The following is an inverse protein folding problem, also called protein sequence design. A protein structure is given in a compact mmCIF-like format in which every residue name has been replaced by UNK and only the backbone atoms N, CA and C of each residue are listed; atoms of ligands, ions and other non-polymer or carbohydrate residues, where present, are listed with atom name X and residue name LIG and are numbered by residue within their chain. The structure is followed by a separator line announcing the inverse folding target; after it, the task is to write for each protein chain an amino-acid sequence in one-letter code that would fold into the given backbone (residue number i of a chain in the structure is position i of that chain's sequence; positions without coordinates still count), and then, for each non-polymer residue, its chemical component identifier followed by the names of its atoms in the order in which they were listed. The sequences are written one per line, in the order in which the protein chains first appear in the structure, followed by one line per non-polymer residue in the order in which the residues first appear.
data_IF_180068698644
#
_entry.id   IF_180068698644
#
_cell.length_a   1.000
_cell.length_b   1.000
_cell.length_c   1.000
_cell.angle_alpha   90.00
_cell.angle_beta   90.00
_cell.angle_gamma   90.00
#
_symmetry.space_group_name_H-M   'P 1'
#
loop_
_entity.id
_entity.type
_entity.pdbx_description
1 polymer ?
#
# COMPACT_ATOMS: atom_id res chain seq x y z
N UNK A 1 5.77 14.36 17.75
CA UNK A 1 4.94 15.41 17.93
C UNK A 1 4.26 14.97 16.65
N UNK A 2 2.78 14.63 16.74
CA UNK A 2 2.27 14.34 15.43
C UNK A 2 1.82 16.23 14.79
N UNK A 3 1.67 16.08 13.49
CA UNK A 3 1.40 17.51 13.39
C UNK A 3 -0.38 17.67 13.23
N UNK A 4 -0.90 18.30 13.69
CA UNK A 4 -2.44 18.41 13.63
C UNK A 4 -2.98 18.50 12.47
N UNK A 5 -3.94 17.86 12.25
CA UNK A 5 -4.60 17.82 10.72
C UNK A 5 -4.91 18.75 10.35
N UNK A 6 -4.70 19.10 8.79
CA UNK A 6 -5.02 20.51 8.03
C UNK A 6 -5.14 19.74 6.79
N UNK A 7 -5.99 20.52 5.58
CA UNK A 7 -5.70 20.04 4.29
C UNK A 7 -4.27 19.86 4.09
N UNK A 8 -3.22 20.90 4.13
CA UNK A 8 -2.23 20.21 3.15
C UNK A 8 -1.41 18.99 4.10
N UNK A 9 -1.69 19.12 5.81
CA UNK A 9 -1.23 17.86 6.18
C UNK A 9 -1.95 16.20 5.72
N UNK A 10 -3.41 16.37 5.44
CA UNK A 10 -4.22 15.14 4.77
C UNK A 10 -3.58 15.08 3.07
N UNK A 11 -3.29 16.05 2.34
CA UNK A 11 -3.15 15.96 1.15
C UNK A 11 -1.26 15.29 0.82
N UNK A 12 -0.61 15.89 1.80
CA UNK A 12 0.63 15.17 1.60
C UNK A 12 0.67 13.98 2.19
N UNK A 13 0.02 13.77 3.24
CA UNK A 13 0.17 11.73 4.10
C UNK A 13 -0.68 11.31 2.41
N UNK A 14 -1.50 11.53 1.72
CA UNK A 14 -2.17 10.76 0.75
C UNK A 14 -1.15 10.54 -0.46
N UNK A 15 -0.29 11.92 -0.64
CA UNK A 15 0.65 11.49 -1.21
C UNK A 15 1.65 10.90 -0.92
N UNK A 16 2.52 11.03 0.19
CA UNK A 16 3.50 9.93 0.70
C UNK A 16 2.66 8.39 0.76
N UNK A 17 1.22 7.99 0.66
CA UNK A 17 0.73 6.81 0.82
C UNK A 17 0.54 6.38 -0.83
N UNK A 18 0.42 7.32 -1.56
CA UNK A 18 0.46 6.64 -3.20
C UNK A 18 1.86 6.22 -3.85
N UNK A 19 3.17 7.45 -3.40
CA UNK A 19 4.35 6.95 -3.89
C UNK A 19 4.72 5.59 -2.97
N UNK A 20 4.69 4.99 -1.80
CA UNK A 20 4.75 4.04 -1.01
C UNK A 20 3.82 3.16 -1.18
N UNK A 21 2.83 3.31 -1.91
CA UNK A 21 2.10 2.07 -2.17
C UNK A 21 2.71 1.49 -3.31
N UNK A 22 2.66 2.61 -4.63
CA UNK A 22 3.32 2.16 -5.57
C UNK A 22 4.94 1.40 -5.76
N UNK A 23 6.03 2.01 -4.55
CA UNK A 23 7.16 1.57 -4.37
C UNK A 23 6.46 0.13 -4.15
N UNK A 24 6.29 -0.32 -2.53
CA UNK A 24 5.93 -1.39 -2.29
C UNK A 24 5.44 -2.45 -3.13
N UNK A 25 4.44 -2.47 -3.74
CA UNK A 25 4.09 -3.52 -5.04
C UNK A 25 5.15 -3.77 -6.14
N UNK A 26 5.84 -2.64 -6.27
CA UNK A 26 6.59 -2.83 -7.47
C UNK A 26 8.15 -3.59 -6.70
N UNK A 27 8.75 -3.41 -4.98
CA UNK A 27 9.61 -4.38 -4.16
C UNK A 27 8.98 -5.93 -4.42
N UNK A 28 7.15 -5.96 -3.86
CA UNK A 28 7.19 -6.96 -3.81
C UNK A 28 7.07 -7.76 -4.96
N UNK A 29 6.69 -7.16 -6.62
CA UNK A 29 6.77 -7.71 -7.56
C UNK A 29 8.11 -8.48 -7.93
N UNK A 30 9.33 -7.38 -7.77
CA UNK A 30 11.02 -7.90 -7.94
C UNK A 30 11.05 -8.73 -7.41
N UNK A 31 10.53 -8.96 -5.77
CA UNK A 31 11.10 -10.00 -4.59
C UNK A 31 10.44 -11.45 -5.51
N UNK A 32 9.09 -11.69 -5.54
CA UNK A 32 8.31 -12.84 -6.31
C UNK A 32 9.39 -13.12 -7.84
N UNK A 33 9.53 -12.81 -8.38
CA UNK A 33 10.24 -12.63 -9.78
C UNK A 33 11.73 -13.22 -8.99
N UNK A 34 12.69 -12.26 -8.66
CA UNK A 34 13.76 -12.76 -7.95
C UNK A 34 14.09 -14.30 -7.60
N UNK A 35 13.13 -14.24 -6.11
CA UNK A 35 13.73 -15.24 -5.40
C UNK A 35 12.45 -16.60 -5.50
N UNK A 36 11.67 -16.16 -5.74
CA UNK A 36 10.19 -17.62 -6.06
C UNK A 36 10.05 -17.68 -7.67
N UNK A 37 10.39 -17.18 -8.63
CA UNK A 37 10.17 -17.35 -10.02
C UNK A 37 9.09 -16.96 -10.03
N UNK A 38 8.10 -16.30 -9.69
CA UNK A 38 6.43 -16.02 -9.53
C UNK A 38 6.33 -14.51 -10.75
N UNK A 39 5.89 -14.66 -12.03
CA UNK A 39 5.50 -13.85 -12.89
C UNK A 39 4.31 -13.32 -12.39
N UNK A 40 4.30 -12.49 -12.07
CA UNK A 40 2.87 -11.46 -11.52
C UNK A 40 3.14 -10.13 -12.32
N UNK A 41 2.24 -9.43 -13.06
CA UNK A 41 2.55 -8.49 -13.93
C UNK A 41 1.36 -7.29 -13.45
N UNK A 42 0.41 -7.18 -12.38
CA UNK A 42 -0.57 -6.36 -11.89
C UNK A 42 -0.39 -6.09 -10.11
N UNK A 43 -0.55 -4.86 -9.62
CA UNK A 43 -0.46 -4.92 -8.34
C UNK A 43 -1.29 -5.79 -7.53
N UNK A 44 -2.66 -6.19 -8.27
CA UNK A 44 -3.74 -7.42 -7.83
C UNK A 44 -3.05 -8.82 -7.65
N UNK A 45 -2.13 -9.33 -8.15
CA UNK A 45 -1.72 -10.34 -8.89
C UNK A 45 -0.54 -10.74 -7.71
N UNK A 46 0.08 -9.55 -7.64
CA UNK A 46 1.40 -9.25 -6.72
C UNK A 46 0.88 -9.83 -5.54
N UNK A 47 -0.03 -9.17 -4.66
CA UNK A 47 -0.55 -9.03 -3.68
C UNK A 47 -1.14 -10.51 -3.29
N UNK A 48 -1.76 -11.17 -3.99
CA UNK A 48 -2.06 -12.46 -3.91
C UNK A 48 -1.12 -13.43 -3.96
N UNK A 49 0.22 -13.42 -4.85
CA UNK A 49 0.99 -14.60 -5.26
C UNK A 49 2.03 -14.26 -3.78
N UNK A 50 2.33 -12.98 -3.34
CA UNK A 50 2.60 -12.51 -1.74
C UNK A 50 2.00 -12.96 -0.51
N UNK A 51 0.77 -12.91 -0.56
CA UNK A 51 -0.13 -14.06 0.30
C UNK A 51 -0.13 -14.76 0.65
N UNK A 52 0.22 -15.31 -0.92
CA UNK A 52 -0.10 -17.16 -0.64
C UNK A 52 1.53 -17.62 -0.39
N UNK A 53 2.72 -16.58 -0.70
CA UNK A 53 3.84 -17.23 0.18
C UNK A 53 4.25 -16.71 1.67
N UNK A 54 3.42 -16.31 2.33
CA UNK A 54 3.15 -15.93 3.70
C UNK A 54 4.12 -14.58 3.73
N UNK A 55 4.60 -13.51 2.87
CA UNK A 55 5.01 -12.24 2.94
C UNK A 55 4.13 -11.44 3.62
N UNK A 56 2.86 -11.00 3.19
CA UNK A 56 2.03 -10.45 4.18
C UNK A 56 0.71 -11.25 4.53
N UNK A 57 0.22 -10.46 5.52
CA UNK A 57 -0.57 -11.34 6.27
C UNK A 57 -2.06 -11.00 6.29
N UNK A 58 -2.48 -10.28 5.80
CA UNK A 58 -3.54 -9.64 5.43
C UNK A 58 -3.69 -9.18 4.14
N UNK A 59 -4.46 -10.14 3.03
CA UNK A 59 -5.02 -9.89 1.76
C UNK A 59 -5.69 -8.91 1.91
N UNK A 60 -6.58 -8.78 2.47
CA UNK A 60 -7.79 -7.59 1.84
C UNK A 60 -7.01 -6.40 2.32
N UNK A 61 -6.21 -5.78 3.20
CA UNK A 61 -6.43 -4.49 3.68
C UNK A 61 -5.18 -3.94 2.22
N UNK A 62 -4.05 -4.77 1.34
CA UNK A 62 -3.88 -4.55 0.44
C UNK A 62 -4.51 -4.41 -0.65
N UNK A 63 -5.22 -5.18 -0.85
CA UNK A 63 -6.61 -5.15 -1.87
C UNK A 63 -7.47 -3.60 -1.60
N UNK A 64 -7.68 -3.30 -0.59
CA UNK A 64 -8.02 -2.17 0.23
C UNK A 64 -7.65 -0.70 -0.29
N UNK A 65 -6.04 -0.99 0.31
CA UNK A 65 -5.25 -0.07 -0.60
C UNK A 65 -4.93 -0.13 -2.09
N UNK A 66 -5.02 -1.03 -2.61
CA UNK A 66 -5.38 -0.69 -4.56
C UNK A 66 -6.55 0.26 -4.76
N UNK A 67 -7.55 -0.04 -3.99
CA UNK A 67 -8.76 1.02 -4.77
C UNK A 67 -8.99 2.07 -3.66
N UNK A 68 -8.55 2.10 -2.73
CA UNK A 68 -7.88 3.79 -2.43
C UNK A 68 -6.97 4.28 -3.62
N UNK A 69 -5.89 3.90 -3.91
CA UNK A 69 -5.03 4.64 -4.85
C UNK A 69 -6.06 4.58 -6.47
N UNK A 70 -6.69 3.60 -6.39
CA UNK A 70 -7.42 4.04 -7.57
C UNK A 70 -8.51 4.92 -7.92
N UNK A 71 -9.18 5.29 -6.66
CA UNK A 71 -10.05 6.35 -6.03
C UNK A 71 -9.18 7.67 -6.23
N UNK A 72 -8.30 7.61 -5.75
CA UNK A 72 -7.06 9.09 -5.58
C UNK A 72 -6.76 9.70 -7.09
N UNK A 73 -6.73 8.50 -7.82
CA UNK A 73 -6.64 8.73 -9.23
C UNK A 73 -7.68 9.54 -10.25
N UNK A 74 -8.58 9.54 -9.99
CA UNK A 74 -9.73 9.79 -10.75
C UNK A 74 -10.45 11.21 -9.34
N UNK A 75 -10.39 11.75 -8.78
CA UNK A 75 -11.16 11.80 -7.67
C UNK A 75 -10.59 13.28 -7.25
N UNK A 76 -11.62 14.59 -7.58
CA UNK A 76 -11.10 15.92 -6.90
C UNK A 76 -12.04 16.32 -5.29
N UNK A 77 -12.62 15.21 -4.74
CA UNK A 77 -13.35 14.87 -4.03
C UNK A 77 -12.62 14.91 -2.22
N UNK A 78 -13.08 16.13 -1.71
CA UNK A 78 -12.13 16.36 -0.59
C UNK A 78 -12.90 14.89 0.30
N UNK A 79 -14.35 14.66 0.40
CA UNK A 79 -14.85 13.28 1.42
C UNK A 79 -13.92 12.46 0.92
N UNK A 80 -13.66 11.92 0.03
CA UNK A 80 -12.91 10.46 -0.11
C UNK A 80 -11.34 10.91 0.20
N UNK A 81 -11.33 12.16 0.03
CA UNK A 81 -9.22 12.23 0.53
C UNK A 81 -9.72 12.03 2.20
N UNK A 82 -10.66 12.83 2.86
CA UNK A 82 -11.01 12.15 4.28
C UNK A 82 -10.83 10.94 4.06
N UNK A 83 -11.49 10.28 4.13
CA UNK A 83 -12.31 8.83 3.85
C UNK A 83 -10.71 7.77 3.80
N UNK A 84 -9.72 7.86 3.06
CA UNK A 84 -8.72 7.58 2.53
C UNK A 84 -7.55 8.34 3.69
N UNK A 85 -7.66 9.00 3.55
CA UNK A 85 -6.43 9.42 4.67
C UNK A 85 -7.17 9.11 6.35
N UNK A 86 -8.45 8.69 6.82
CA UNK A 86 -8.30 7.83 8.31
C UNK A 86 -7.78 6.62 8.20
N UNK A 87 -7.65 6.27 6.41
CA UNK A 87 -7.06 4.67 6.76
C UNK A 87 -5.83 4.78 6.42
N UNK A 88 -5.12 5.55 6.62
CA UNK A 88 -3.88 5.58 6.15
C UNK A 88 -3.52 5.12 7.59
N UNK A 89 -3.33 5.01 8.45
CA UNK A 89 -2.66 4.56 9.96
C UNK A 89 -2.26 3.07 9.63
N UNK A 90 -4.12 2.27 9.61
CA UNK A 90 -3.54 1.05 9.35
C UNK A 90 -3.25 0.50 7.76
N UNK A 91 -2.88 1.37 6.44
CA UNK A 91 -2.09 1.16 5.84
C UNK A 91 -0.44 1.21 5.54
N UNK A 92 -0.07 2.11 6.82
CA UNK A 92 0.84 2.40 7.04
C UNK A 92 1.54 1.00 7.75
N UNK A 93 0.41 1.10 8.77
CA UNK A 93 1.29 -0.62 10.02
C UNK A 93 1.02 -1.76 8.99
N UNK A 94 0.12 -2.07 8.09
CA UNK A 94 0.52 -3.08 7.41
C UNK A 94 1.62 -2.67 6.21
N UNK A 95 2.06 -2.24 5.88
CA UNK A 95 3.47 -2.13 5.04
C UNK A 95 4.36 -2.23 5.62
N UNK A 96 4.75 -1.50 6.84
CA UNK A 96 5.35 -1.77 7.85
C UNK A 96 5.93 -3.26 8.00
N UNK A 97 4.93 -4.01 8.27
CA UNK A 97 4.78 -5.49 8.62
C UNK A 97 5.73 -6.29 7.33
N UNK A 98 5.36 -5.91 6.32
CA UNK A 98 5.45 -6.34 5.12
C UNK A 98 6.77 -6.10 4.87
N UNK A 99 7.41 -4.62 5.36
CA UNK A 99 9.19 -4.56 5.33
C UNK A 99 9.28 -5.64 5.77
N UNK A 100 9.25 -5.37 7.54
CA UNK A 100 9.83 -6.30 8.85
C UNK A 100 10.11 -7.94 7.88
N UNK A 101 8.97 -8.56 7.61
CA UNK A 101 8.82 -9.78 6.88
C UNK A 101 9.96 -9.72 5.61
N UNK A 102 10.17 -8.92 4.70
CA UNK A 102 11.50 -8.84 3.80
C UNK A 102 12.85 -8.40 4.20
N UNK A 103 12.81 -7.56 5.12
CA UNK A 103 14.05 -7.49 6.03
C UNK A 103 15.09 -8.75 6.86
N UNK A 104 13.70 -9.84 6.87
CA UNK A 104 14.57 -10.50 7.42
C UNK A 104 14.46 -11.80 6.85
N UNK A 105 14.35 -11.88 5.68
CA UNK A 105 15.01 -13.13 4.83
C UNK A 105 15.81 -12.84 3.95
#
# INVERSE_FOLDING_TARGET
MAEPESAIVRDASIQRFEFTYELLWKTLKSFLEDFHGVRAVTPRQVFKEAFAIDIIDNEDIFLEMLESRNALAHTYSEKQARDIYEKCPQYLTAMEQTFNHLSKN
#
